data_IF_269561791128
#
_entry.id   IF_269561791128
#
_cell.length_a   1.000
_cell.length_b   1.000
_cell.length_c   1.000
_cell.angle_alpha   90.00
_cell.angle_beta   90.00
_cell.angle_gamma   90.00
#
_symmetry.space_group_name_H-M   'P 1'
#
loop_
_entity.id
_entity.type
_entity.pdbx_description
1 polymer ?
#
# COMPACT_ATOMS: atom_id res chain seq x y z
N UNK A 1 7.53 19.42 -22.38
CA UNK A 1 6.36 19.70 -23.06
C UNK A 1 5.43 18.67 -23.83
N UNK A 2 6.10 17.82 -24.82
CA UNK A 2 5.19 16.65 -25.07
C UNK A 2 4.83 15.73 -24.33
N UNK A 3 5.76 15.25 -23.08
CA UNK A 3 5.26 14.57 -22.04
C UNK A 3 3.70 15.31 -21.31
N UNK A 4 3.92 15.98 -21.01
CA UNK A 4 2.91 17.16 -20.01
C UNK A 4 1.70 17.36 -21.42
N UNK A 5 1.79 17.60 -22.53
CA UNK A 5 0.50 17.66 -23.58
C UNK A 5 -0.34 16.36 -23.39
N UNK A 6 0.43 14.98 -23.94
CA UNK A 6 0.22 13.81 -23.89
C UNK A 6 -0.43 13.39 -22.20
N UNK A 7 -0.46 13.92 -21.29
CA UNK A 7 -0.82 13.57 -19.84
C UNK A 7 -2.43 14.88 -19.78
N UNK A 8 -1.88 15.56 -20.58
CA UNK A 8 -2.90 16.48 -20.09
C UNK A 8 -4.67 15.85 -21.15
N UNK A 9 -4.19 15.18 -22.13
CA UNK A 9 -5.14 14.85 -23.09
C UNK A 9 -5.52 13.39 -22.46
N UNK A 10 -4.61 12.38 -22.34
CA UNK A 10 -5.45 11.09 -21.17
C UNK A 10 -5.93 11.49 -19.81
N UNK A 11 -5.79 12.42 -19.52
CA UNK A 11 -6.71 13.41 -18.16
C UNK A 11 -8.10 13.38 -18.58
N UNK A 12 -7.89 14.05 -19.73
CA UNK A 12 -9.27 14.71 -20.61
C UNK A 12 -10.17 13.18 -20.96
N UNK A 13 -9.33 12.42 -22.02
CA UNK A 13 -10.05 11.29 -22.21
C UNK A 13 -10.72 10.39 -20.85
N UNK A 14 -9.80 10.57 -20.43
CA UNK A 14 -10.13 9.34 -18.70
C UNK A 14 -11.06 10.28 -18.13
N UNK A 15 -11.38 11.31 -17.90
CA UNK A 15 -12.57 12.24 -17.52
C UNK A 15 -13.74 12.11 -18.06
N UNK A 16 -13.81 11.80 -19.52
CA UNK A 16 -14.55 11.75 -20.04
C UNK A 16 -15.20 10.24 -19.95
N UNK A 17 -14.36 9.34 -20.36
CA UNK A 17 -14.61 8.00 -19.84
C UNK A 17 -15.27 7.76 -18.76
N UNK A 18 -14.67 8.05 -17.33
CA UNK A 18 -15.14 8.27 -16.08
C UNK A 18 -16.87 8.93 -16.04
N UNK A 19 -16.95 9.82 -16.39
CA UNK A 19 -18.15 10.54 -16.96
C UNK A 19 -19.47 9.78 -17.54
N UNK A 20 -18.90 8.80 -18.79
CA UNK A 20 -19.65 8.04 -19.79
C UNK A 20 -20.14 6.94 -18.79
N UNK A 21 -19.18 6.40 -17.95
CA UNK A 21 -19.19 4.89 -17.22
C UNK A 21 -20.06 5.48 -15.71
N UNK A 22 -19.99 6.77 -15.56
CA UNK A 22 -20.84 7.12 -14.54
C UNK A 22 -22.32 7.38 -14.63
N UNK A 23 -23.06 7.82 -15.88
CA UNK A 23 -24.34 7.81 -16.42
C UNK A 23 -24.57 6.59 -17.24
N UNK A 24 -23.84 6.27 -17.72
CA UNK A 24 -24.30 4.90 -19.17
C UNK A 24 -24.14 3.53 -18.83
N UNK A 25 -23.32 3.44 -17.89
CA UNK A 25 -22.35 1.93 -17.76
C UNK A 25 -23.25 1.80 -16.43
N UNK A 26 -24.15 2.22 -15.41
CA UNK A 26 -24.29 1.80 -14.21
C UNK A 26 -24.84 0.22 -13.90
N UNK A 27 -23.93 -0.18 -13.34
CA UNK A 27 -23.86 -1.28 -12.54
C UNK A 27 -24.34 -1.62 -10.81
N UNK A 28 -25.09 -2.53 -10.40
CA UNK A 28 -26.02 -2.97 -9.05
C UNK A 28 -25.16 -3.23 -8.38
N UNK A 29 -25.51 -2.57 -7.26
CA UNK A 29 -24.45 -2.79 -5.86
C UNK A 29 -25.27 -3.13 -4.50
N UNK A 30 -25.36 -3.95 -4.18
CA UNK A 30 -26.38 -4.00 -2.71
C UNK A 30 -26.37 -3.64 -1.78
N UNK A 31 -27.05 -1.98 -1.58
CA UNK A 31 -26.66 -0.99 -0.71
C UNK A 31 -27.84 -1.64 0.66
N UNK A 32 -27.63 -1.82 1.52
CA UNK A 32 -28.97 -2.26 2.92
C UNK A 32 -29.42 -1.15 3.06
N UNK A 33 -30.60 -0.93 3.12
CA UNK A 33 -31.54 -0.63 3.66
C UNK A 33 -31.70 -0.81 5.30
N UNK A 34 -31.37 -1.75 5.90
CA UNK A 34 -31.60 -2.24 7.45
C UNK A 34 -30.12 -1.91 8.55
N UNK A 35 -29.06 -1.67 7.36
CA UNK A 35 -27.91 -1.43 7.91
C UNK A 35 -26.91 -0.66 7.63
N UNK A 36 -26.04 -0.13 8.53
CA UNK A 36 -25.19 1.12 8.32
C UNK A 36 -24.13 0.42 6.98
N UNK A 37 -24.20 0.72 5.63
CA UNK A 37 -23.39 0.76 4.50
C UNK A 37 -21.70 1.12 4.99
N UNK A 38 -20.93 0.41 4.80
CA UNK A 38 -19.40 0.67 4.63
C UNK A 38 -19.18 0.31 3.30
N UNK A 39 -18.31 1.47 2.38
CA UNK A 39 -18.26 1.51 0.98
C UNK A 39 -16.76 1.88 0.91
N UNK A 40 -16.01 0.67 0.16
CA UNK A 40 -14.74 0.31 0.25
C UNK A 40 -14.31 0.79 -1.43
N UNK A 41 -13.80 1.73 -2.10
CA UNK A 41 -13.62 1.54 -3.54
C UNK A 41 -12.11 1.93 -3.30
N UNK A 42 -11.76 1.45 -4.54
CA UNK A 42 -10.39 1.19 -5.21
C UNK A 42 -9.81 -0.43 -4.87
N UNK A 43 -11.07 -1.17 -4.71
CA UNK A 43 -10.51 -2.40 -4.37
C UNK A 43 -9.21 -2.74 -5.55
N UNK A 44 -7.92 -3.80 -5.37
CA UNK A 44 -7.50 -3.52 -6.18
C UNK A 44 -7.80 -5.27 -7.03
N UNK A 45 -7.51 -5.93 -8.17
CA UNK A 45 -7.74 -7.15 -8.57
C UNK A 45 -6.71 -7.44 -9.84
N UNK A 46 -5.63 -6.94 -9.39
CA UNK A 46 -4.17 -6.84 -10.27
C UNK A 46 -3.47 -7.68 -9.92
N UNK A 47 -2.95 -8.17 -10.07
CA UNK A 47 -1.98 -9.32 -9.01
C UNK A 47 -0.62 -8.67 -8.30
N UNK A 48 -0.43 -7.22 -7.47
CA UNK A 48 0.44 -6.90 -6.96
C UNK A 48 -0.18 -7.45 -5.33
N UNK A 49 0.20 -8.50 -5.05
CA UNK A 49 0.38 -9.04 -4.10
C UNK A 49 0.30 -7.82 -2.26
N UNK A 50 1.22 -7.03 -2.64
CA UNK A 50 1.03 -6.26 -1.68
C UNK A 50 -0.11 -4.98 -1.48
N UNK A 51 -0.68 -4.98 -2.51
CA UNK A 51 -2.51 -4.25 -2.69
C UNK A 51 -3.20 -4.66 -2.00
N UNK A 52 -2.94 -6.38 -2.59
CA UNK A 52 -4.16 -7.10 -1.86
C UNK A 52 -4.07 -7.50 -0.53
N UNK A 53 -2.62 -7.48 0.32
CA UNK A 53 -2.60 -7.49 1.63
C UNK A 53 -2.50 -6.26 2.71
N UNK A 54 -3.17 -5.14 1.69
CA UNK A 54 -3.75 -3.72 2.23
C UNK A 54 -5.04 -3.72 1.77
N UNK A 55 -5.85 -4.58 1.26
CA UNK A 55 -7.25 -4.89 0.71
C UNK A 55 -7.78 -5.57 2.39
N UNK A 56 -6.57 -7.41 2.55
CA UNK A 56 -6.88 -7.80 3.60
C UNK A 56 -7.33 -7.85 4.70
N UNK A 57 -5.83 -6.82 5.39
CA UNK A 57 -6.19 -5.86 6.36
C UNK A 57 -7.11 -4.76 6.75
N UNK A 58 -7.42 -3.88 5.33
CA UNK A 58 -8.62 -3.06 5.32
C UNK A 58 -10.06 -3.38 5.48
N UNK A 59 -10.43 -5.12 5.10
CA UNK A 59 -11.31 -5.76 5.23
C UNK A 59 -11.65 -5.78 6.78
N UNK A 60 -10.68 -6.56 6.90
CA UNK A 60 -10.34 -7.37 8.77
C UNK A 60 -10.75 -5.64 9.49
N UNK A 61 -9.69 -4.74 9.39
CA UNK A 61 -10.17 -3.74 9.91
C UNK A 61 -11.36 -3.25 10.15
N UNK A 62 -11.94 -3.32 9.19
CA UNK A 62 -13.47 -2.74 8.57
C UNK A 62 -14.08 -3.53 9.64
N UNK A 63 -14.20 -4.88 9.48
CA UNK A 63 -15.15 -5.99 10.34
C UNK A 63 -14.76 -5.70 11.85
N UNK A 64 -13.79 -5.69 12.09
CA UNK A 64 -13.22 -5.39 13.55
C UNK A 64 -14.10 -4.67 14.07
N UNK A 65 -14.23 -2.90 13.76
CA UNK A 65 -14.68 -2.23 13.95
C UNK A 65 -16.58 -1.92 13.84
N UNK A 66 -16.79 -2.52 12.66
CA UNK A 66 -18.33 -2.55 12.12
C UNK A 66 -18.48 -4.16 11.94
N UNK A 67 -18.47 -4.70 13.33
CA UNK A 67 -18.83 -5.99 13.12
C UNK A 67 -20.44 -6.41 12.53
N UNK A 68 -21.62 -5.67 12.45
CA UNK A 68 -22.99 -5.24 11.98
C UNK A 68 -23.62 -5.11 10.37
N UNK A 69 -22.32 -4.07 10.34
CA UNK A 69 -22.44 -3.11 8.49
C UNK A 69 -22.20 -4.17 7.71
N UNK A 70 -22.99 -3.63 6.38
CA UNK A 70 -22.85 -4.14 5.30
C UNK A 70 -21.50 -3.78 4.59
N UNK A 71 -20.54 -4.05 4.70
CA UNK A 71 -19.53 -4.05 3.57
C UNK A 71 -19.72 -4.33 2.21
N UNK A 72 -19.60 -3.21 1.59
CA UNK A 72 -19.49 -3.42 0.27
C UNK A 72 -17.92 -2.87 -0.45
N UNK A 73 -17.01 -3.86 -1.29
CA UNK A 73 -15.70 -3.51 -1.86
C UNK A 73 -16.17 -3.46 -3.91
N UNK A 74 -15.65 -1.81 -4.14
CA UNK A 74 -16.06 -1.37 -5.04
C UNK A 74 -14.62 -1.33 -5.83
N UNK A 75 -14.32 -2.57 -7.03
CA UNK A 75 -13.07 -2.47 -7.44
C UNK A 75 -12.80 -1.13 -8.46
N UNK A 76 -11.41 -0.86 -8.76
CA UNK A 76 -11.28 0.17 -8.81
C UNK A 76 -11.32 0.85 -10.53
N UNK A 77 -11.34 -0.54 -11.25
CA UNK A 77 -12.04 -0.42 -12.31
C UNK A 77 -14.13 -0.21 -12.74
N UNK A 78 -14.34 -0.02 -11.14
CA UNK A 78 -15.94 -0.15 -11.16
C UNK A 78 -16.17 0.94 -10.37
N UNK A 79 -15.16 1.92 -9.98
CA UNK A 79 -15.40 3.23 -9.15
C UNK A 79 -16.45 3.79 -9.69
N UNK A 80 -16.35 4.53 -11.46
CA UNK A 80 -17.58 5.32 -11.42
C UNK A 80 -18.45 4.65 -12.02
N UNK A 81 -19.31 3.34 -12.13
CA UNK A 81 -19.91 2.76 -13.31
C UNK A 81 -21.69 2.45 -11.44
N UNK A 82 -20.55 2.38 -10.32
CA UNK A 82 -21.36 2.14 -8.99
C UNK A 82 -21.57 3.24 -8.48
N UNK A 83 -20.83 3.92 -8.73
CA UNK A 83 -20.80 5.64 -7.99
C UNK A 83 -22.50 6.21 -7.47
N UNK A 84 -22.62 6.10 -9.19
CA UNK A 84 -24.44 6.85 -9.26
C UNK A 84 -25.35 5.84 -8.37
N UNK A 85 -25.58 4.67 -8.32
CA UNK A 85 -26.70 3.85 -6.92
C UNK A 85 -25.91 4.54 -5.83
N UNK A 86 -24.85 4.26 -5.65
CA UNK A 86 -24.01 4.67 -4.25
C UNK A 86 -24.67 5.97 -3.76
N UNK A 87 -24.41 6.80 -4.41
CA UNK A 87 -24.99 8.03 -4.28
C UNK A 87 -25.91 8.62 -4.14
N UNK A 88 -27.04 7.17 -4.79
CA UNK A 88 -28.60 7.67 -4.43
C UNK A 88 -29.06 6.79 -3.46
N UNK A 89 -28.47 5.85 -2.70
CA UNK A 89 -28.81 5.44 -1.86
C UNK A 89 -28.64 5.15 -0.40
N UNK A 90 -26.77 5.99 -0.44
CA UNK A 90 -26.46 6.04 0.82
C UNK A 90 -26.79 7.36 1.79
N UNK A 91 -26.99 6.85 3.20
CA UNK A 91 -26.94 8.01 3.98
C UNK A 91 -26.25 8.67 4.52
N UNK A 92 -26.41 9.61 5.86
CA UNK A 92 -25.39 10.18 6.85
C UNK A 92 -24.59 8.84 7.35
N UNK A 93 -25.31 8.03 7.75
CA UNK A 93 -24.75 6.58 8.39
C UNK A 93 -23.83 6.09 8.15
N UNK A 94 -24.14 6.20 7.01
CA UNK A 94 -22.82 5.10 5.62
C UNK A 94 -21.72 6.24 5.88
N UNK A 95 -21.09 5.30 5.14
CA UNK A 95 -19.31 5.74 5.37
C UNK A 95 -18.63 5.20 4.25
N UNK A 96 -18.02 6.20 3.42
CA UNK A 96 -17.13 5.97 2.41
C UNK A 96 -15.59 6.11 2.84
N UNK A 97 -14.95 4.51 1.84
CA UNK A 97 -13.44 4.64 2.59
C UNK A 97 -12.68 4.44 1.03
N UNK A 98 -11.64 4.97 1.05
CA UNK A 98 -10.98 4.63 -0.38
C UNK A 98 -9.51 3.23 0.22
N UNK A 99 -9.55 2.82 -0.54
CA UNK A 99 -8.25 1.62 -0.33
C UNK A 99 -7.02 2.99 -0.02
N UNK A 100 -6.04 2.16 0.84
CA UNK A 100 -4.73 2.55 0.81
C UNK A 100 -3.29 2.65 -0.33
N UNK A 101 -2.37 2.27 0.48
CA UNK A 101 -1.25 2.07 -0.44
C UNK A 101 -0.54 3.17 -0.81
N UNK A 102 0.46 2.85 -1.89
CA UNK A 102 1.40 3.69 -2.78
C UNK A 102 0.92 4.72 -3.91
N UNK A 103 -0.33 4.72 -4.23
CA UNK A 103 -0.83 5.50 -5.67
C UNK A 103 -1.32 6.99 -5.56
N UNK A 104 -1.29 7.30 -3.93
CA UNK A 104 -2.12 9.05 -4.55
C UNK A 104 -0.56 9.84 -5.14
N UNK A 105 -0.65 10.11 -6.30
CA UNK A 105 0.00 11.07 -7.03
C UNK A 105 0.77 11.07 -8.12
N UNK A 106 1.58 11.23 -9.07
CA UNK A 106 1.37 10.76 -10.17
C UNK A 106 2.39 9.66 -10.89
N UNK A 107 2.80 8.98 -10.17
CA UNK A 107 2.97 7.10 -10.87
C UNK A 107 1.94 6.68 -11.17
N UNK A 108 0.56 6.57 -10.55
CA UNK A 108 -0.22 5.53 -10.46
C UNK A 108 -1.78 6.64 -10.97
N UNK A 109 -1.09 7.11 -12.38
CA UNK A 109 -2.69 8.50 -12.41
C UNK A 109 -3.84 7.59 -12.75
N UNK A 110 -4.30 6.35 -13.22
CA UNK A 110 -5.47 6.28 -13.63
C UNK A 110 -6.05 5.75 -11.90
N UNK A 111 -5.39 5.57 -10.61
CA UNK A 111 -5.79 5.04 -9.39
C UNK A 111 -6.43 6.88 -8.62
N UNK A 112 -5.48 7.17 -9.26
CA UNK A 112 -5.42 8.74 -9.13
C UNK A 112 -6.99 9.64 -9.27
N UNK A 113 -6.55 9.48 -10.34
CA UNK A 113 -8.18 9.98 -11.12
C UNK A 113 -9.18 9.27 -10.58
N UNK A 114 -9.59 8.03 -10.72
CA UNK A 114 -11.07 7.55 -10.00
C UNK A 114 -10.55 7.96 -8.60
N UNK A 115 -9.98 8.21 -7.87
CA UNK A 115 -9.82 9.15 -6.27
C UNK A 115 -10.55 10.14 -6.31
N UNK A 116 -10.07 11.23 -7.50
CA UNK A 116 -10.63 12.62 -7.47
C UNK A 116 -11.56 12.59 -7.75
N UNK A 117 -12.23 11.61 -8.79
CA UNK A 117 -13.55 11.45 -9.13
C UNK A 117 -14.52 11.29 -8.56
N UNK A 118 -14.41 10.58 -7.65
CA UNK A 118 -14.96 10.06 -6.41
C UNK A 118 -14.78 11.14 -5.20
N UNK A 119 -14.06 11.85 -5.05
CA UNK A 119 -14.03 13.02 -4.19
C UNK A 119 -15.02 14.01 -4.77
N UNK A 120 -14.77 14.44 -6.32
CA UNK A 120 -15.95 15.39 -6.81
C UNK A 120 -17.28 15.00 -6.52
N UNK A 121 -17.68 13.72 -7.03
CA UNK A 121 -19.18 13.39 -7.11
C UNK A 121 -19.23 13.11 -5.61
N UNK A 122 -19.02 12.60 -4.92
CA UNK A 122 -19.48 12.72 -2.94
C UNK A 122 -19.05 13.59 -2.31
N UNK A 123 -18.60 15.19 -2.60
CA UNK A 123 -18.16 15.96 -2.03
C UNK A 123 -18.70 16.45 -0.52
N UNK A 124 -20.15 16.33 -0.31
CA UNK A 124 -20.63 16.66 0.78
C UNK A 124 -20.58 14.91 1.67
N UNK A 125 -20.13 13.90 1.50
CA UNK A 125 -20.32 12.79 1.61
C UNK A 125 -18.88 12.49 2.90
N UNK A 126 -18.77 11.60 3.95
CA UNK A 126 -17.50 11.33 4.45
C UNK A 126 -16.82 10.34 3.75
N UNK A 127 -15.95 11.61 3.61
CA UNK A 127 -14.72 10.00 2.69
C UNK A 127 -13.59 9.91 3.66
N UNK A 128 -12.80 8.90 4.01
CA UNK A 128 -11.66 7.96 4.85
C UNK A 128 -11.39 7.41 3.45
N UNK A 129 -10.32 7.99 3.36
CA UNK A 129 -8.92 7.20 2.31
C UNK A 129 -7.85 6.28 3.28
N UNK A 130 -7.80 5.53 3.35
CA UNK A 130 -6.98 4.67 4.10
C UNK A 130 -5.19 4.83 4.32
N UNK A 131 -4.49 4.60 5.08
CA UNK A 131 -3.07 4.95 5.14
C UNK A 131 -2.62 4.95 3.45
N UNK A 132 -1.74 6.06 2.90
CA UNK A 132 -1.34 6.43 1.71
C UNK A 132 0.17 6.73 1.85
N UNK A 133 1.05 6.51 0.48
CA UNK A 133 2.02 7.03 0.38
C UNK A 133 1.63 8.23 -0.49
N UNK A 134 2.50 9.38 -0.40
CA UNK A 134 1.92 10.32 -1.28
C UNK A 134 3.60 10.81 -2.22
N UNK A 135 3.43 10.76 -3.55
CA UNK A 135 4.34 11.15 -4.08
C UNK A 135 3.80 11.34 -5.50
N UNK A 136 4.66 13.17 -6.24
CA UNK A 136 4.00 13.86 -7.17
C UNK A 136 5.85 13.61 -7.39
N UNK A 137 6.10 13.76 -9.09
CA UNK A 137 7.17 13.50 -9.41
C UNK A 137 7.71 15.20 -9.65
N UNK A 138 9.14 15.49 -9.29
CA UNK A 138 9.37 16.80 -9.51
C UNK A 138 9.84 17.62 -11.16
N UNK A 139 8.48 17.57 -11.72
CA UNK A 139 8.28 17.98 -13.22
C UNK A 139 7.45 18.20 -13.58
N UNK A 140 7.23 18.78 -14.59
CA UNK A 140 5.90 19.50 -15.30
C UNK A 140 4.90 18.84 -14.96
N UNK A 141 4.98 17.49 -15.59
CA UNK A 141 4.13 16.43 -15.04
C UNK A 141 3.27 15.97 -13.89
N UNK A 142 4.08 16.09 -13.24
CA UNK A 142 3.97 15.66 -11.57
C UNK A 142 3.37 17.23 -10.95
N UNK A 143 3.65 18.02 -11.08
CA UNK A 143 3.10 19.42 -10.64
C UNK A 143 1.30 19.49 -11.33
N UNK A 144 1.26 19.59 -12.56
CA UNK A 144 0.42 19.06 -13.05
C UNK A 144 -0.39 18.14 -12.54
N UNK A 145 -0.16 17.21 -12.33
CA UNK A 145 -1.52 15.81 -11.37
C UNK A 145 -1.14 16.23 -10.22
N UNK A 146 -0.23 17.50 -9.15
CA UNK A 146 -0.53 17.99 -7.96
C UNK A 146 -2.23 18.86 -7.89
N UNK A 147 -1.77 19.46 -8.71
CA UNK A 147 -2.71 20.94 -8.83
C UNK A 147 -3.87 20.13 -8.99
N UNK A 148 -4.34 19.11 -9.89
CA UNK A 148 -5.27 18.83 -10.18
C UNK A 148 -5.48 17.98 -8.49
N UNK A 149 -5.07 17.14 -8.14
CA UNK A 149 -5.19 16.28 -6.83
C UNK A 149 -5.87 17.35 -6.02
N UNK A 150 -4.91 18.44 -5.82
CA UNK A 150 -5.11 19.56 -4.68
C UNK A 150 -6.57 20.08 -4.83
N UNK A 151 -6.58 20.04 -6.22
CA UNK A 151 -8.31 21.10 -6.58
C UNK A 151 -9.53 20.16 -6.01
N UNK A 152 -9.22 18.86 -6.58
CA UNK A 152 -10.20 17.60 -6.40
C UNK A 152 -10.44 17.63 -4.74
N UNK A 153 -9.01 17.72 -3.75
CA UNK A 153 -9.34 17.24 -2.57
C UNK A 153 -10.24 18.21 -1.64
N UNK A 154 -9.99 19.61 -1.88
CA UNK A 154 -10.71 20.70 -1.18
C UNK A 154 -11.92 20.77 -1.35
N UNK A 155 -12.55 20.28 -2.41
CA UNK A 155 -13.75 19.89 -2.78
C UNK A 155 -14.46 19.59 -1.77
N UNK A 156 -14.20 18.47 -0.86
CA UNK A 156 -14.58 17.69 0.77
C UNK A 156 -14.25 18.37 1.61
N UNK A 157 -14.87 18.96 2.16
CA UNK A 157 -14.60 19.31 3.49
C UNK A 157 -14.69 18.41 4.72
N UNK A 158 -15.36 16.89 4.35
CA UNK A 158 -15.42 15.90 5.27
C UNK A 158 -14.53 14.73 4.75
N UNK A 159 -13.37 14.93 3.98
CA UNK A 159 -12.42 14.31 3.31
C UNK A 159 -11.10 14.25 4.48
N UNK A 160 -11.39 12.69 4.78
CA UNK A 160 -9.83 12.64 6.13
C UNK A 160 -8.78 11.85 5.20
N UNK A 161 -7.58 12.35 4.92
CA UNK A 161 -6.81 11.67 4.09
C UNK A 161 -5.63 10.97 5.43
N UNK A 162 -5.56 9.25 5.64
CA UNK A 162 -4.27 8.89 6.42
C UNK A 162 -3.09 8.81 5.69
N UNK A 163 -2.32 8.97 6.07
CA UNK A 163 -0.70 9.32 5.77
C UNK A 163 -0.10 8.18 6.46
N UNK A 164 1.06 6.90 5.59
CA UNK A 164 1.73 5.77 6.07
C UNK A 164 3.16 6.32 6.90
N UNK A 165 3.72 7.63 6.72
CA UNK A 165 4.63 7.52 7.08
C UNK A 165 4.97 9.26 7.01
N UNK A 166 6.12 9.93 7.54
CA UNK A 166 6.65 11.14 8.26
C UNK A 166 6.50 11.81 6.99
N UNK A 167 7.28 11.22 5.80
CA UNK A 167 7.28 11.99 4.28
C UNK A 167 5.81 12.70 3.57
N UNK A 168 4.94 11.22 3.71
CA UNK A 168 3.98 11.43 3.14
C UNK A 168 2.64 12.17 3.73
N UNK A 169 3.24 12.43 5.02
CA UNK A 169 2.61 13.53 5.87
C UNK A 169 3.04 14.82 5.50
N UNK A 170 4.09 15.31 5.41
CA UNK A 170 5.12 16.45 5.62
C UNK A 170 4.15 17.43 3.81
N UNK A 171 4.47 15.92 3.00
CA UNK A 171 3.47 16.27 2.03
C UNK A 171 2.19 16.53 1.67
N UNK A 172 1.55 15.88 2.44
CA UNK A 172 0.00 16.55 2.47
C UNK A 172 -0.36 17.40 2.66
N UNK A 173 0.70 18.03 3.91
CA UNK A 173 0.22 19.43 4.29
C UNK A 173 0.70 20.13 3.38
N UNK A 174 1.66 19.84 2.76
CA UNK A 174 1.78 21.24 1.64
C UNK A 174 0.95 21.37 -0.01
N UNK A 175 0.43 19.70 -0.12
CA UNK A 175 -0.28 19.91 -1.44
C UNK A 175 -2.05 20.07 -0.82
N UNK A 176 -2.05 19.14 0.20
CA UNK A 176 -3.55 19.41 0.67
C UNK A 176 -3.93 19.90 2.10
N UNK A 177 -3.76 21.52 1.59
CA UNK A 177 -3.74 22.45 3.16
C UNK A 177 -4.91 22.08 4.00
N UNK A 178 -5.71 22.12 3.25
CA UNK A 178 -7.41 22.09 3.93
C UNK A 178 -7.63 20.33 4.27
N UNK A 179 -7.44 19.38 3.78
CA UNK A 179 -7.56 18.33 4.26
C UNK A 179 -7.13 17.91 5.64
N UNK A 180 -7.91 17.44 6.47
CA UNK A 180 -7.64 16.34 7.69
C UNK A 180 -6.52 15.54 6.96
N UNK A 181 -5.81 15.47 7.95
CA UNK A 181 -4.65 14.52 7.67
C UNK A 181 -4.45 13.75 8.34
N UNK A 182 -4.04 12.34 9.20
CA UNK A 182 -3.86 11.74 10.13
C UNK A 182 -2.38 10.60 9.78
N UNK A 183 -1.50 10.57 10.65
CA UNK A 183 -0.49 9.49 10.44
C UNK A 183 -1.00 8.53 11.01
N UNK A 184 -0.88 7.37 10.53
CA UNK A 184 -0.93 6.07 11.03
C UNK A 184 -0.13 4.88 10.67
N UNK A 185 0.61 3.35 10.60
CA UNK A 185 0.94 2.96 10.19
C UNK A 185 0.60 2.20 8.69
N UNK A 186 1.37 1.49 7.89
CA UNK A 186 0.91 1.03 6.77
C UNK A 186 0.13 -0.10 7.31
N UNK A 187 -1.47 0.15 7.21
CA UNK A 187 -2.47 -1.39 7.38
C UNK A 187 -1.73 -2.56 7.34
N UNK A 188 -1.14 -2.99 6.50
CA UNK A 188 -0.58 -4.28 6.31
C UNK A 188 0.00 -4.82 7.99
N UNK A 189 0.51 -3.91 8.80
CA UNK A 189 1.07 -4.16 10.13
C UNK A 189 -0.29 -4.67 11.15
N UNK A 190 -1.15 -4.46 10.69
CA UNK A 190 -2.35 -4.75 11.48
C UNK A 190 -2.58 -6.17 11.08
N UNK A 191 -2.20 -6.92 10.42
CA UNK A 191 -2.08 -8.15 10.21
C UNK A 191 -1.31 -9.04 10.99
N UNK A 192 0.17 -7.92 11.73
CA UNK A 192 1.11 -8.90 12.80
C UNK A 192 -0.02 -9.68 13.46
N UNK A 193 0.77 -10.95 13.86
CA UNK A 193 0.48 -12.36 14.73
C UNK A 193 -0.71 -12.91 14.31
N UNK A 194 -0.87 -12.70 13.13
CA UNK A 194 -2.13 -13.54 12.38
C UNK A 194 -1.84 -14.49 11.78
N UNK A 195 -0.49 -14.56 11.27
CA UNK A 195 0.12 -15.71 10.91
C UNK A 195 0.75 -16.34 11.28
N UNK A 196 0.69 -17.67 11.27
CA UNK A 196 1.53 -18.51 11.96
C UNK A 196 2.86 -18.65 11.56
N UNK A 197 4.04 -18.52 12.75
CA UNK A 197 5.44 -18.46 12.76
C UNK A 197 5.73 -20.09 12.33
N UNK A 198 6.56 -19.99 11.25
CA UNK A 198 7.50 -21.30 11.19
C UNK A 198 8.99 -20.98 12.13
N UNK A 199 8.99 -22.11 12.93
CA UNK A 199 10.82 -21.77 13.31
C UNK A 199 11.70 -21.08 12.68
N UNK A 200 13.05 -20.67 12.97
CA UNK A 200 13.96 -20.32 12.61
C UNK A 200 14.79 -21.43 12.46
N UNK A 201 15.39 -21.43 11.18
CA UNK A 201 16.38 -22.76 11.45
C UNK A 201 17.69 -22.51 12.15
N UNK A 202 18.46 -23.58 12.75
CA UNK A 202 19.36 -23.14 13.65
C UNK A 202 20.82 -22.59 13.08
N UNK A 203 20.91 -23.55 11.63
CA UNK A 203 22.06 -22.99 10.70
C UNK A 203 21.46 -21.77 9.77
N UNK A 204 21.86 -20.96 8.88
CA UNK A 204 21.15 -20.35 7.80
C UNK A 204 21.30 -20.93 6.41
N UNK A 205 20.07 -21.09 6.09
CA UNK A 205 20.16 -22.27 4.71
C UNK A 205 19.38 -21.85 3.90
N UNK A 206 18.71 -20.56 4.09
CA UNK A 206 17.86 -20.08 2.52
C UNK A 206 17.75 -18.52 2.98
N UNK A 207 18.27 -18.02 1.72
CA UNK A 207 18.25 -16.75 1.42
C UNK A 207 17.46 -16.27 0.40
N UNK A 208 16.27 -15.47 0.60
CA UNK A 208 14.86 -14.84 -0.34
C UNK A 208 15.62 -13.50 -0.79
N UNK A 209 15.95 -13.29 -2.14
CA UNK A 209 15.64 -11.94 -2.80
C UNK A 209 14.33 -11.31 -3.29
N UNK A 210 14.02 -10.07 -3.01
CA UNK A 210 12.86 -9.94 -3.22
C UNK A 210 12.97 -8.08 -4.06
N UNK A 211 13.62 -8.32 -4.57
CA UNK A 211 14.45 -7.07 -5.25
C UNK A 211 13.49 -6.42 -6.77
N UNK A 212 13.52 -5.45 -6.88
CA UNK A 212 12.76 -4.81 -8.25
C UNK A 212 13.83 -5.12 -9.24
N UNK A 213 12.98 -4.80 -10.45
CA UNK A 213 13.90 -5.04 -11.86
C UNK A 213 12.84 -3.60 -12.76
N UNK A 214 12.32 -2.93 -12.20
CA UNK A 214 11.57 -1.93 -12.73
C UNK A 214 12.27 -0.26 -12.18
N UNK A 215 11.80 0.50 -12.64
CA UNK A 215 12.07 2.32 -13.19
C UNK A 215 12.22 2.34 -11.72
N UNK A 216 11.51 2.25 -9.89
CA UNK A 216 11.91 2.58 -8.93
C UNK A 216 13.30 1.71 -8.26
N UNK A 217 13.75 0.93 -9.09
CA UNK A 217 15.17 0.27 -8.49
C UNK A 217 16.03 1.29 -8.30
N UNK A 218 16.98 1.08 -6.84
CA UNK A 218 17.97 2.31 -6.99
C UNK A 218 19.63 1.02 -7.32
N UNK A 219 19.30 -0.21 -7.51
CA UNK A 219 20.05 -1.15 -7.17
C UNK A 219 20.52 -1.60 -8.73
N UNK A 220 21.85 -1.06 -9.19
CA UNK A 220 22.42 -2.08 -10.81
C UNK A 220 22.52 -3.33 -10.63
N UNK A 221 22.17 -3.94 -11.55
CA UNK A 221 22.65 -5.08 -12.33
C UNK A 221 24.16 -5.72 -11.79
N UNK A 222 25.03 -5.23 -11.60
CA UNK A 222 26.51 -5.54 -11.52
C UNK A 222 26.30 -5.87 -10.15
N UNK A 223 25.57 -4.83 -9.14
CA UNK A 223 25.33 -4.90 -7.54
C UNK A 223 24.67 -6.13 -7.23
N UNK A 224 23.50 -6.43 -7.65
CA UNK A 224 22.74 -7.47 -7.74
C UNK A 224 23.27 -8.54 -7.78
N UNK A 225 24.28 -8.82 -8.94
CA UNK A 225 25.12 -9.96 -9.09
C UNK A 225 26.15 -10.31 -8.09
N UNK A 226 26.62 -8.81 -7.44
CA UNK A 226 27.61 -9.11 -6.37
C UNK A 226 27.06 -9.99 -5.29
N UNK A 227 26.13 -8.91 -4.93
CA UNK A 227 25.18 -9.45 -3.51
C UNK A 227 24.75 -10.64 -3.30
N UNK A 228 24.17 -10.98 -4.74
CA UNK A 228 23.81 -12.56 -4.39
C UNK A 228 25.12 -13.62 -4.53
N UNK A 229 26.30 -13.09 -5.14
CA UNK A 229 27.29 -13.94 -4.55
C UNK A 229 27.95 -14.13 -3.55
N UNK A 230 27.82 -13.16 -3.10
CA UNK A 230 28.02 -12.63 -1.40
C UNK A 230 27.27 -13.41 -0.58
N UNK A 231 25.79 -13.35 -1.01
CA UNK A 231 24.76 -14.84 -0.04
C UNK A 231 25.03 -16.26 -0.76
N UNK A 232 25.72 -16.63 -1.26
CA UNK A 232 25.78 -17.29 -1.83
C UNK A 232 26.77 -18.28 -1.21
N UNK A 233 27.82 -17.30 -0.88
CA UNK A 233 28.99 -17.86 0.58
C UNK A 233 28.70 -18.38 1.77
N UNK A 234 27.25 -17.71 1.68
CA UNK A 234 26.20 -18.07 3.69
C UNK A 234 25.62 -18.50 3.63
N UNK A 235 24.89 -19.01 2.65
CA UNK A 235 23.51 -19.36 2.80
C UNK A 235 23.21 -20.82 1.35
N UNK A 236 22.97 -21.93 1.76
CA UNK A 236 23.48 -23.16 1.26
C UNK A 236 22.29 -22.60 0.15
N UNK A 237 21.11 -21.80 0.14
CA UNK A 237 20.22 -21.88 -0.70
C UNK A 237 20.08 -20.26 -1.27
N UNK A 238 19.84 -19.64 -2.60
CA UNK A 238 19.27 -18.13 -2.58
C UNK A 238 18.21 -18.76 -3.44
N UNK A 239 17.08 -17.96 -3.11
CA UNK A 239 15.67 -18.21 -4.10
C UNK A 239 15.58 -16.58 -4.50
N UNK A 240 14.99 -16.36 -5.44
CA UNK A 240 14.26 -15.08 -5.95
C UNK A 240 13.07 -14.80 -5.95
N UNK A 241 12.41 -14.11 -5.76
CA UNK A 241 10.63 -13.74 -5.67
C UNK A 241 10.28 -12.62 -5.94
N UNK A 242 9.15 -12.37 -6.11
CA UNK A 242 8.36 -10.76 -6.34
C UNK A 242 6.95 -10.95 -5.59
N UNK A 243 6.75 -9.84 -5.22
CA UNK A 243 5.30 -9.32 -4.46
C UNK A 243 4.23 -9.14 -5.64
N UNK A 244 4.68 -9.44 -6.86
CA UNK A 244 3.64 -9.78 -7.98
C UNK A 244 3.60 -11.41 -8.60
N UNK A 245 1.91 -11.76 -8.35
CA UNK A 245 1.58 -12.69 -8.31
C UNK A 245 1.59 -13.48 -9.79
N UNK A 246 2.76 -14.59 -9.77
CA UNK A 246 3.41 -14.77 -11.95
C UNK A 246 2.23 -15.86 -11.79
N UNK A 247 1.58 -15.99 -13.31
CA UNK A 247 0.75 -16.65 -13.82
C UNK A 247 -0.69 -16.40 -13.46
N UNK A 248 -1.30 -14.65 -13.24
CA UNK A 248 -2.54 -14.32 -12.57
C UNK A 248 -2.63 -13.14 -13.07
N UNK A 249 -3.67 -12.87 -13.93
CA UNK A 249 -3.80 -11.99 -14.76
C UNK A 249 -4.81 -10.71 -13.81
N UNK A 250 -6.04 -11.84 -12.94
CA UNK A 250 -6.98 -11.27 -11.76
C UNK A 250 -7.03 -11.53 -10.63
N UNK A 251 -6.55 -11.01 -9.84
CA UNK A 251 -7.35 -11.23 -8.30
C UNK A 251 -8.53 -10.93 -8.11
N UNK A 252 -9.25 -11.93 -7.55
CA UNK A 252 -10.62 -12.02 -6.82
C UNK A 252 -10.70 -12.09 -5.41
N UNK A 253 -11.95 -12.38 -4.68
CA UNK A 253 -11.57 -13.09 -3.54
C UNK A 253 -11.54 -14.42 -3.47
N UNK A 254 -11.56 -15.20 -4.59
CA UNK A 254 -11.89 -16.68 -4.43
C UNK A 254 -9.98 -16.90 -4.56
N UNK A 255 -9.23 -16.81 -5.15
CA UNK A 255 -7.63 -16.67 -5.07
C UNK A 255 -7.31 -16.01 -4.03
N UNK A 256 -7.52 -14.61 -3.68
CA UNK A 256 -6.56 -13.80 -2.92
C UNK A 256 -6.33 -13.88 -2.21
N UNK A 257 -6.64 -15.00 -1.38
CA UNK A 257 -5.74 -15.68 0.70
C UNK A 257 -4.88 -16.83 -0.16
N UNK A 258 -5.24 -17.92 -0.65
CA UNK A 258 -4.63 -18.92 -1.64
C UNK A 258 -3.20 -18.06 -2.06
N UNK A 259 -3.21 -16.92 -2.94
CA UNK A 259 -1.83 -16.47 -3.13
C UNK A 259 -0.90 -15.87 -1.75
N UNK A 260 -2.10 -15.01 -1.47
CA UNK A 260 -1.24 -14.47 -0.03
C UNK A 260 -0.53 -15.57 1.14
N UNK A 261 -1.22 -16.21 1.25
CA UNK A 261 -0.73 -17.26 1.93
C UNK A 261 0.25 -18.36 1.33
N UNK A 262 0.35 -18.44 0.10
CA UNK A 262 1.42 -19.41 -0.73
C UNK A 262 2.51 -18.05 -0.87
N UNK A 263 2.84 -17.09 -0.72
CA UNK A 263 3.39 -15.76 -0.96
C UNK A 263 4.24 -15.43 0.57
N UNK A 264 3.48 -15.65 1.80
CA UNK A 264 3.94 -16.01 3.00
C UNK A 264 4.77 -16.94 3.72
N UNK A 265 4.27 -17.98 3.43
CA UNK A 265 4.71 -19.22 3.31
C UNK A 265 5.92 -19.66 2.93
N UNK A 266 6.58 -18.55 1.70
CA UNK A 266 7.75 -18.62 0.76
C UNK A 266 8.50 -17.17 1.86
N UNK A 267 7.94 -16.54 2.57
CA UNK A 267 8.85 -15.36 3.36
C UNK A 267 9.13 -16.19 4.42
N UNK A 268 8.30 -17.06 5.18
CA UNK A 268 8.49 -17.68 6.43
C UNK A 268 9.47 -19.05 6.25
N UNK A 269 9.70 -19.59 5.25
CA UNK A 269 10.58 -20.35 4.93
C UNK A 269 11.88 -19.52 4.48
N UNK A 270 12.48 -18.09 4.79
CA UNK A 270 13.52 -18.10 4.41
C UNK A 270 14.02 -17.59 6.03
N UNK A 271 15.57 -17.33 5.74
CA UNK A 271 16.75 -16.98 6.93
C UNK A 271 16.66 -15.94 7.16
N UNK A 272 17.16 -14.85 6.01
CA UNK A 272 17.17 -13.81 5.72
C UNK A 272 16.33 -13.24 4.44
N UNK A 273 15.97 -12.23 4.26
CA UNK A 273 15.19 -11.61 3.40
C UNK A 273 15.84 -9.84 3.11
N UNK A 274 15.67 -10.11 1.50
CA UNK A 274 16.69 -8.82 1.32
C UNK A 274 15.97 -8.59 0.06
N UNK A 275 15.84 -7.21 0.61
CA UNK A 275 14.64 -6.18 -0.64
C UNK A 275 14.77 -4.74 -0.63
N UNK A 276 14.30 -4.21 -1.94
CA UNK A 276 13.92 -3.14 -1.93
C UNK A 276 12.23 -2.70 -2.68
N UNK A 277 11.94 -3.57 -1.74
CA UNK A 277 10.01 -2.93 -2.09
C UNK A 277 9.55 -3.02 -0.78
N UNK A 278 8.96 -2.16 -0.53
CA UNK A 278 8.05 -1.97 0.49
C UNK A 278 7.22 -2.69 1.35
N UNK A 279 6.90 -3.79 0.65
CA UNK A 279 5.79 -5.08 0.83
C UNK A 279 6.61 -6.06 0.75
N UNK A 280 7.82 -6.35 0.42
CA UNK A 280 8.70 -7.36 0.70
C UNK A 280 9.28 -6.96 2.33
N UNK A 281 9.48 -6.06 2.82
CA UNK A 281 9.82 -5.71 3.67
C UNK A 281 8.84 -5.89 5.27
N UNK A 282 7.32 -5.57 4.31
CA UNK A 282 6.35 -5.66 5.30
C UNK A 282 5.94 -7.32 5.54
N UNK A 283 6.04 -7.61 4.29
CA UNK A 283 6.16 -9.73 4.40
C UNK A 283 6.98 -10.03 5.54
N UNK A 284 7.96 -9.42 5.36
CA UNK A 284 9.10 -10.17 6.14
C UNK A 284 8.80 -9.81 7.56
N UNK A 285 8.16 -8.69 7.95
CA UNK A 285 7.98 -8.87 9.61
C UNK A 285 6.86 -9.22 9.30
N UNK A 286 5.81 -9.74 8.90
CA UNK A 286 4.15 -10.29 8.98
C UNK A 286 4.69 -11.67 9.57
N UNK A 287 6.06 -12.30 8.83
CA UNK A 287 6.57 -13.87 8.74
C UNK A 287 7.72 -13.74 10.00
N UNK A 288 7.90 -12.68 10.21
CA UNK A 288 8.62 -12.25 12.21
C UNK A 288 10.56 -12.35 11.08
N UNK A 289 10.87 -12.78 10.17
CA UNK A 289 11.74 -12.91 9.22
C UNK A 289 12.99 -11.65 9.30
N UNK A 290 14.60 -12.32 9.64
CA UNK A 290 15.42 -11.09 9.32
C UNK A 290 15.50 -10.50 7.94
N UNK A 291 15.65 -8.81 7.75
CA UNK A 291 15.19 -7.97 6.73
C UNK A 291 16.50 -7.03 6.53
N UNK A 292 17.37 -7.49 5.51
CA UNK A 292 17.67 -6.29 4.76
C UNK A 292 17.41 -5.73 3.85
N UNK A 293 17.23 -4.26 3.93
CA UNK A 293 16.17 -3.71 3.11
C UNK A 293 17.19 -2.37 2.51
N UNK A 294 17.23 -2.60 1.12
CA UNK A 294 17.82 -1.14 0.36
C UNK A 294 16.53 -0.08 -0.15
N UNK A 295 17.44 1.09 0.21
CA UNK A 295 16.29 2.12 -0.39
C UNK A 295 15.74 2.36 -1.80
N UNK A 296 14.78 2.99 -1.74
CA UNK A 296 14.44 2.83 -3.55
C UNK A 296 14.22 4.97 -3.75
N UNK A 297 13.73 4.77 -4.77
CA UNK A 297 13.73 6.41 -5.27
C UNK A 297 12.68 7.17 -4.94
N UNK A 298 11.29 6.66 -4.18
CA UNK A 298 10.17 7.64 -4.16
C UNK A 298 10.23 7.60 -2.32
N UNK A 299 10.91 6.95 -1.20
CA UNK A 299 12.05 7.63 0.32
C UNK A 299 10.80 7.03 0.86
N UNK A 300 9.64 5.58 0.47
CA UNK A 300 8.68 4.92 1.16
C UNK A 300 9.48 4.39 2.37
N UNK A 301 10.69 3.46 1.93
CA UNK A 301 11.18 2.43 2.70
C UNK A 301 11.94 3.24 4.09
N UNK A 302 12.71 4.33 3.95
CA UNK A 302 13.42 4.89 4.73
C UNK A 302 12.62 5.55 5.76
N UNK A 303 11.16 6.24 4.98
CA UNK A 303 10.29 6.81 5.59
C UNK A 303 10.03 6.25 6.76
N UNK A 304 9.45 5.26 6.40
CA UNK A 304 8.52 3.78 7.03
C UNK A 304 9.69 3.47 8.35
N UNK A 305 10.59 3.29 8.05
CA UNK A 305 11.23 2.54 8.74
C UNK A 305 11.84 3.67 10.17
N UNK A 306 11.94 5.05 9.36
CA UNK A 306 12.34 6.30 10.49
C UNK A 306 10.85 6.39 11.32
N UNK A 307 9.93 6.42 10.98
CA UNK A 307 8.93 6.51 11.67
C UNK A 307 8.60 5.57 12.51
N UNK A 308 8.37 4.48 12.28
CA UNK A 308 7.76 3.14 12.94
C UNK A 308 8.72 1.89 13.59
N UNK A 309 10.11 1.84 12.61
CA UNK A 309 10.80 0.57 12.79
C UNK A 309 12.22 1.16 13.09
N UNK A 310 12.40 2.21 14.12
CA UNK A 310 13.66 2.69 14.10
C UNK A 310 14.27 1.47 15.45
N UNK A 311 13.26 1.11 16.41
CA UNK A 311 13.74 0.27 17.47
C UNK A 311 13.94 -1.30 17.48
N UNK A 312 14.02 -1.51 15.73
CA UNK A 312 13.68 -3.06 15.34
C UNK A 312 14.95 -3.68 15.40
N UNK A 313 15.53 -4.68 15.12
CA UNK A 313 16.54 -5.57 15.70
C UNK A 313 16.47 -6.38 14.20
N UNK A 314 15.22 -6.77 13.79
CA UNK A 314 15.08 -7.45 12.64
C UNK A 314 15.26 -6.88 11.33
N UNK A 315 15.24 -5.92 11.52
CA UNK A 315 14.98 -4.91 9.40
C UNK A 315 15.86 -3.63 9.86
N UNK A 316 17.25 -3.87 9.02
CA UNK A 316 18.20 -3.13 8.48
C UNK A 316 18.50 -2.63 7.04
N UNK A 317 18.30 -1.06 7.35
CA UNK A 317 18.51 -0.06 5.99
C UNK A 317 19.74 0.07 6.06
N UNK A 318 20.13 -0.39 4.39
CA UNK A 318 21.44 -0.55 4.23
C UNK A 318 21.52 0.49 2.60
N UNK A 319 22.67 0.85 2.64
CA UNK A 319 23.14 1.97 1.52
C UNK A 319 23.64 1.36 0.69
N UNK A 320 23.70 1.07 -1.03
CA UNK A 320 24.74 0.34 -1.59
C UNK A 320 26.34 0.93 -1.31
N UNK A 321 26.91 -0.37 -1.33
CA UNK A 321 28.92 -0.25 -0.60
C UNK A 321 29.05 -1.20 -0.90
N UNK A 322 30.33 -1.41 -0.25
CA UNK A 322 31.37 -2.63 -0.63
C UNK A 322 30.45 -3.88 -0.16
N UNK A 323 30.48 -5.22 -0.09
CA UNK A 323 30.16 -5.88 0.56
C UNK A 323 30.42 -6.54 1.64
N UNK A 324 31.60 -6.87 2.30
CA UNK A 324 32.06 -6.77 3.51
C UNK A 324 31.38 -5.65 4.58
N UNK A 325 30.80 -4.24 3.91
CA UNK A 325 29.92 -3.45 5.09
C UNK A 325 28.95 -4.52 5.10
N UNK A 326 27.74 -4.86 3.93
CA UNK A 326 26.95 -5.41 3.65
C UNK A 326 27.00 -7.00 4.80
N UNK A 327 28.02 -7.58 4.50
CA UNK A 327 28.18 -9.01 5.38
C UNK A 327 28.17 -8.44 6.87
N UNK A 328 28.80 -7.52 7.44
CA UNK A 328 28.49 -6.97 8.82
C UNK A 328 27.51 -6.66 9.57
N UNK A 329 26.58 -6.01 8.46
CA UNK A 329 25.14 -5.86 8.50
C UNK A 329 24.07 -6.88 8.93
N UNK A 330 24.80 -7.93 7.86
CA UNK A 330 24.14 -9.69 8.06
C UNK A 330 24.09 -10.16 9.35
N UNK A 331 25.27 -10.05 10.06
CA UNK A 331 26.09 -10.35 11.47
C UNK A 331 25.61 -9.87 12.47
N UNK A 332 25.34 -8.46 12.50
CA UNK A 332 24.46 -8.29 13.49
C UNK A 332 22.47 -7.81 13.59
N UNK A 333 22.55 -8.68 12.06
CA UNK A 333 20.60 -8.65 12.43
C UNK A 333 20.07 -9.90 13.36
N UNK A 334 19.35 -9.66 14.17
CA UNK A 334 19.06 -10.33 14.86
C UNK A 334 17.97 -11.21 14.76
N UNK A 335 18.32 -12.99 14.96
CA UNK A 335 17.15 -13.65 14.40
C UNK A 335 16.14 -14.20 14.91
N UNK A 336 16.44 -13.39 15.99
CA UNK A 336 15.29 -13.77 17.60
C UNK A 336 15.48 -12.28 18.06
N UNK A 337 14.65 -11.03 17.72
CA UNK A 337 14.31 -10.07 18.60
C UNK A 337 13.19 -10.33 18.92
N UNK A 338 13.27 -9.91 20.76
CA UNK A 338 11.62 -9.49 21.05
C UNK A 338 10.84 -8.46 20.52
N UNK A 339 11.32 -7.53 19.58
CA UNK A 339 10.51 -6.66 18.95
C UNK A 339 9.45 -7.04 19.00
N UNK A 340 9.15 -5.80 19.91
CA UNK A 340 7.14 -6.00 20.42
C UNK A 340 6.18 -4.92 19.76
N UNK A 341 6.31 -5.20 18.11
CA UNK A 341 6.15 -4.42 17.28
C UNK A 341 4.34 -4.34 17.29
N UNK A 342 3.69 -5.14 18.21
CA UNK A 342 2.48 -5.25 18.48
C UNK A 342 2.42 -3.71 19.00
N UNK A 343 2.44 -3.12 19.75
CA UNK A 343 2.98 -1.88 19.97
C UNK A 343 2.40 -0.46 19.14
N UNK A 344 2.33 -1.15 17.81
CA UNK A 344 2.14 -0.85 16.49
C UNK A 344 0.29 -0.42 16.14
N UNK A 345 -0.31 -1.51 16.96
CA UNK A 345 -1.88 -1.92 17.31
C UNK A 345 -2.23 -0.46 17.63
N UNK A 346 -1.85 0.35 18.80
CA UNK A 346 -2.04 1.50 19.20
C UNK A 346 -1.81 2.62 18.36
N UNK A 347 -0.96 2.64 17.12
CA UNK A 347 -1.38 4.15 16.41
C UNK A 347 -2.06 4.36 15.57
N UNK A 348 -3.04 2.62 15.40
CA UNK A 348 -4.33 3.31 14.87
C UNK A 348 -5.15 4.00 15.31
N UNK A 349 -5.44 4.22 16.59
CA UNK A 349 -5.81 4.74 17.36
C UNK A 349 -6.69 6.22 16.65
N UNK A 350 -5.92 7.45 15.96
CA UNK A 350 -6.16 8.52 15.09
C UNK A 350 -7.43 7.84 14.32
N UNK A 351 -6.74 6.89 13.55
CA UNK A 351 -7.82 6.14 12.17
C UNK A 351 -9.34 5.48 12.97
N UNK A 352 -9.37 4.45 13.89
CA UNK A 352 -10.43 4.21 14.63
C UNK A 352 -11.20 5.85 15.32
N UNK A 353 -11.00 6.69 16.16
CA UNK A 353 -11.28 7.97 15.72
C UNK A 353 -12.34 8.55 14.59
N UNK A 354 -11.41 8.29 13.52
CA UNK A 354 -12.15 9.16 12.39
C UNK A 354 -13.32 8.01 11.98
N UNK A 355 -13.00 6.75 12.03
CA UNK A 355 -13.81 5.98 11.60
C UNK A 355 -15.42 6.19 12.24
N UNK A 356 -14.90 5.99 13.51
CA UNK A 356 -16.21 6.07 14.37
C UNK A 356 -17.23 7.22 14.53
N UNK A 357 -16.22 8.07 14.84
CA UNK A 357 -17.06 10.05 14.40
C UNK A 357 -16.63 10.43 14.10
#
# INVERSE_FOLDING_TARGET
MYRLIKRMIRTILSNLWLNYQYIFRRKQVAVSVTKRNIILFGVPNYPNLGDQAILVAEKKFIEKNFPDANLIMISETDTASCLWQIKSAITSDDLIMYQGGGNTGSLYPLSERNRRFLIRKMNNQRIIIFPQSIFFEDNLVGRYEQCLSSKAYKQNSKLTLAVRENYSLTRAKIIFPTTKCILVPDIVFSLMGTLSNQPVHKLPQKALLVLRDDEESCLTAPFKSELTAMLGKRFSTISTTDTMAQNVDIINDVNRMSLLNKKWAEFSEADLVVTDRLHGMLFAILTERPCLVFANNNHKIESTISTWLQDTERIKLVNTGPMQAIEKVIDDLKRQSQDDLRELEQKYVPLKKVIQG
#
